data_IF_283315905514
#
_entry.id   IF_283315905514
#
_cell.length_a   1.000
_cell.length_b   1.000
_cell.length_c   1.000
_cell.angle_alpha   90.00
_cell.angle_beta   90.00
_cell.angle_gamma   90.00
#
_symmetry.space_group_name_H-M   'P 1'
#
loop_
_entity.id
_entity.type
_entity.pdbx_description
1 polymer ?
#
# COMPACT_ATOMS: atom_id res chain seq x y z
N UNK A 1 6.08 10.44 4.27
CA UNK A 1 4.71 9.82 3.91
C UNK A 1 4.27 9.57 2.68
N UNK A 2 4.24 8.49 2.22
CA UNK A 2 3.54 8.44 0.63
C UNK A 2 2.82 9.57 -0.08
N UNK A 3 2.67 10.10 -1.19
CA UNK A 3 1.42 10.29 -1.98
C UNK A 3 0.50 9.82 -1.74
N UNK A 4 -0.54 10.05 -0.88
CA UNK A 4 -1.55 8.88 -0.51
C UNK A 4 -2.94 9.14 -1.92
N UNK A 5 -2.75 7.83 -3.01
CA UNK A 5 -3.10 8.16 -3.81
C UNK A 5 -4.46 6.27 -3.96
N UNK A 6 -5.66 6.79 -4.68
CA UNK A 6 -6.70 5.34 -4.66
C UNK A 6 -5.99 4.02 -4.75
N UNK A 7 -4.51 4.42 -6.09
CA UNK A 7 -3.96 3.26 -6.92
C UNK A 7 -3.56 2.39 -5.23
N UNK A 8 -2.54 3.60 -4.62
CA UNK A 8 -1.49 3.06 -3.61
C UNK A 8 -2.41 2.44 -2.54
N UNK A 9 -3.36 3.07 -1.51
CA UNK A 9 -4.62 2.58 -0.65
C UNK A 9 -4.88 1.12 -1.52
N UNK A 10 -5.45 1.05 -2.46
CA UNK A 10 -5.86 -0.25 -2.87
C UNK A 10 -5.01 -1.15 -3.07
N UNK A 11 -3.95 -0.98 -3.45
CA UNK A 11 -2.74 -1.85 -3.27
C UNK A 11 -2.35 -2.14 -2.15
N UNK A 12 -2.31 -1.60 -1.10
CA UNK A 12 -1.74 -1.93 0.05
C UNK A 12 -3.38 -2.91 0.61
N UNK A 13 -4.32 -2.25 0.36
CA UNK A 13 -5.78 -3.27 0.85
C UNK A 13 -5.57 -5.01 0.48
N UNK A 14 -5.12 -4.67 -1.10
CA UNK A 14 -5.30 -6.32 -1.85
C UNK A 14 -3.73 -7.39 -0.98
N UNK A 15 -2.81 -6.55 -0.85
CA UNK A 15 -1.58 -7.03 -0.31
C UNK A 15 -2.23 -7.61 1.21
N UNK A 16 -3.06 -7.02 1.75
CA UNK A 16 -2.94 -7.31 3.14
C UNK A 16 -4.05 -8.20 2.92
N UNK A 17 -4.81 -7.92 2.50
CA UNK A 17 -5.73 -9.52 2.11
C UNK A 17 -5.60 -10.43 1.99
N UNK A 18 -4.73 -10.60 0.69
CA UNK A 18 -3.90 -11.38 0.19
C UNK A 18 -3.03 -12.47 1.28
N UNK A 19 -1.71 -11.54 2.27
CA UNK A 19 -1.77 -12.00 3.15
C UNK A 19 -2.43 -12.78 4.42
N UNK A 20 -3.52 -12.16 4.48
CA UNK A 20 -4.21 -12.95 5.21
C UNK A 20 -5.16 -14.06 5.18
N UNK A 21 -4.92 -14.26 3.79
CA UNK A 21 -5.42 -15.25 3.60
C UNK A 21 -4.33 -16.41 2.82
N UNK A 22 -3.48 -16.29 3.01
CA UNK A 22 -2.35 -17.02 2.92
C UNK A 22 -1.63 -17.13 1.53
N UNK A 23 -1.36 -16.26 1.38
CA UNK A 23 -0.16 -15.10 0.21
C UNK A 23 1.06 -16.10 0.85
N UNK A 24 2.35 -16.24 0.14
CA UNK A 24 3.45 -17.10 0.36
C UNK A 24 3.99 -15.86 0.98
N UNK A 25 4.61 -15.95 2.21
CA UNK A 25 5.43 -15.25 2.49
C UNK A 25 6.84 -15.90 3.07
N UNK A 26 8.27 -14.72 3.04
CA UNK A 26 9.40 -14.82 3.19
C UNK A 26 10.37 -13.91 2.89
N UNK A 27 10.60 -13.42 3.68
CA UNK A 27 11.79 -12.22 3.79
C UNK A 27 12.55 -12.40 2.77
N UNK A 28 13.42 -13.51 3.00
CA UNK A 28 14.55 -13.73 1.88
C UNK A 28 13.89 -14.18 0.04
N UNK A 29 12.90 -14.23 -0.11
CA UNK A 29 12.45 -14.33 -1.04
C UNK A 29 11.88 -13.16 -1.91
N UNK A 30 12.02 -12.71 -2.67
CA UNK A 30 11.81 -10.85 -3.52
C UNK A 30 10.48 -10.59 -4.09
N UNK A 31 10.14 -11.91 -4.25
CA UNK A 31 8.78 -11.33 -4.54
C UNK A 31 7.89 -12.04 -3.90
N UNK A 32 7.94 -12.51 -2.57
CA UNK A 32 7.51 -12.75 -1.28
C UNK A 32 7.97 -12.33 -0.10
N UNK A 33 8.60 -10.94 -0.13
CA UNK A 33 9.28 -10.41 1.24
C UNK A 33 8.49 -9.09 1.19
N UNK A 34 8.28 -8.32 2.20
CA UNK A 34 7.46 -6.90 2.12
C UNK A 34 7.25 -6.43 0.88
N UNK A 35 7.99 -5.69 0.58
CA UNK A 35 8.36 -5.06 -0.63
C UNK A 35 7.41 -6.08 -1.85
N UNK A 36 8.13 -7.03 -2.21
CA UNK A 36 7.74 -7.88 -2.90
C UNK A 36 5.94 -8.54 -2.82
N UNK A 37 5.37 -8.10 -2.07
CA UNK A 37 3.83 -8.60 -1.94
C UNK A 37 3.21 -7.31 -2.34
N UNK A 38 3.47 -5.65 -1.78
CA UNK A 38 3.26 -4.85 -2.14
C UNK A 38 3.49 -4.46 -3.50
N UNK A 39 4.73 -5.15 -4.43
CA UNK A 39 5.26 -4.71 -5.61
C UNK A 39 4.20 -5.18 -6.37
N UNK A 40 3.81 -6.73 -6.09
CA UNK A 40 2.88 -7.94 -6.95
C UNK A 40 1.53 -7.02 -7.48
N UNK A 41 1.41 -6.00 -6.26
CA UNK A 41 -0.14 -5.15 -6.69
C UNK A 41 0.18 -4.03 -7.41
N UNK A 42 0.77 -3.34 -7.04
CA UNK A 42 0.97 -2.38 -7.28
C UNK A 42 2.02 -2.84 -9.34
N UNK A 43 2.61 -3.53 -9.29
CA UNK A 43 3.12 -3.86 -11.18
C UNK A 43 2.00 -5.01 -11.85
N UNK A 44 1.27 -5.42 -10.87
CA UNK A 44 0.62 -6.50 -11.77
C UNK A 44 1.76 -7.55 -12.17
N UNK A 45 2.55 -8.16 -11.03
CA UNK A 45 3.65 -9.05 -11.56
C UNK A 45 3.34 -9.90 -10.00
N UNK A 46 3.97 -11.32 -11.21
CA UNK A 46 3.89 -12.69 -9.80
C UNK A 46 4.89 -12.66 -9.29
N UNK A 47 5.26 -12.89 -8.23
CA UNK A 47 5.72 -13.30 -6.99
C UNK A 47 7.18 -13.98 -7.90
N UNK A 48 7.07 -14.83 -9.26
CA UNK A 48 8.28 -15.27 -9.51
C UNK A 48 8.84 -14.66 -10.69
N UNK A 49 8.04 -13.48 -11.73
CA UNK A 49 8.83 -12.77 -12.39
C UNK A 49 9.34 -11.89 -11.44
N UNK A 50 8.82 -11.51 -10.43
CA UNK A 50 9.39 -10.01 -9.53
C UNK A 50 10.89 -11.22 -9.16
N UNK A 51 11.15 -12.08 -8.54
CA UNK A 51 11.61 -12.87 -7.90
C UNK A 51 12.83 -12.96 -9.27
N UNK A 52 12.98 -13.31 -10.25
CA UNK A 52 13.12 -13.74 -11.39
C UNK A 52 14.14 -11.65 -12.39
N UNK A 53 13.34 -11.38 -11.88
CA UNK A 53 14.21 -9.69 -12.30
C UNK A 53 14.84 -9.02 -11.30
N UNK A 54 14.62 -9.17 -9.89
CA UNK A 54 15.86 -8.97 -8.73
C UNK A 54 17.02 -9.94 -8.76
N UNK A 55 17.03 -11.25 -9.13
CA UNK A 55 18.23 -11.90 -9.49
C UNK A 55 19.20 -11.70 -10.33
N UNK A 56 18.94 -10.62 -11.22
CA UNK A 56 19.53 -9.85 -12.35
C UNK A 56 20.79 -8.68 -11.55
N UNK A 57 20.54 -8.54 -10.35
CA UNK A 57 21.33 -7.93 -9.32
C UNK A 57 21.81 -8.92 -7.88
N UNK A 58 22.20 -8.59 -6.90
CA UNK A 58 22.49 -9.09 -5.93
C UNK A 58 21.66 -8.53 -4.69
N UNK A 59 21.66 -9.15 -3.70
CA UNK A 59 21.29 -8.80 -2.43
C UNK A 59 19.40 -8.03 -2.47
N UNK A 60 19.57 -8.12 -1.24
CA UNK A 60 17.87 -7.84 -0.24
C UNK A 60 17.32 -6.66 -1.34
N UNK A 61 16.00 -6.16 -0.62
CA UNK A 61 15.23 -5.22 -1.27
C UNK A 61 16.17 -3.71 -1.23
N UNK A 62 16.50 -3.95 0.45
CA UNK A 62 17.13 -2.47 0.59
C UNK A 62 18.28 -2.49 -0.24
N UNK A 63 19.40 -3.86 -0.39
CA UNK A 63 20.66 -3.20 -0.91
C UNK A 63 20.19 -2.93 -2.23
N UNK A 64 19.20 -3.33 -3.26
CA UNK A 64 19.15 -3.16 -4.68
C UNK A 64 18.22 -1.74 -4.72
N UNK A 65 17.79 -0.78 -3.51
CA UNK A 65 17.24 0.10 -3.52
C UNK A 65 18.33 1.51 -3.44
N UNK A 66 19.60 1.42 -2.77
CA UNK A 66 20.71 1.91 -2.64
C UNK A 66 21.35 1.80 -4.08
N UNK A 67 20.93 0.49 -4.83
CA UNK A 67 21.90 0.43 -6.17
C UNK A 67 20.77 0.89 -6.83
N UNK A 68 20.03 1.85 -6.80
CA UNK A 68 18.53 1.96 -7.91
C UNK A 68 19.46 2.78 -8.57
N UNK A 69 18.77 2.59 -9.84
CA UNK A 69 19.76 3.79 -11.16
C UNK A 69 18.08 3.66 -12.06
N UNK A 70 17.50 4.47 -12.54
CA UNK A 70 16.22 4.92 -13.53
C UNK A 70 16.56 4.57 -14.66
N UNK A 71 17.78 4.65 -14.90
CA UNK A 71 18.28 4.54 -16.23
C UNK A 71 19.41 3.41 -16.75
N UNK A 72 19.38 2.47 -15.79
CA UNK A 72 19.77 1.28 -16.03
C UNK A 72 19.55 0.33 -17.03
N UNK A 73 18.06 0.22 -17.14
CA UNK A 73 17.50 -0.69 -17.93
C UNK A 73 17.15 -2.06 -17.46
N UNK A 74 17.24 -2.22 -16.40
CA UNK A 74 17.22 -3.27 -15.16
C UNK A 74 15.55 -3.37 -14.70
N UNK A 75 15.14 -4.56 -14.81
CA UNK A 75 13.86 -4.82 -14.41
C UNK A 75 13.48 -4.82 -13.36
N UNK A 76 13.97 -5.15 -12.49
CA UNK A 76 13.65 -4.55 -11.30
C UNK A 76 14.22 -2.95 -11.05
N UNK A 77 14.78 -2.04 -11.58
CA UNK A 77 14.80 -0.76 -11.34
C UNK A 77 14.06 -0.03 -12.17
N UNK A 78 13.14 -0.54 -13.44
CA UNK A 78 11.68 -0.38 -13.78
C UNK A 78 10.74 -0.52 -13.32
N UNK A 79 10.89 -2.03 -12.01
CA UNK A 79 9.78 -2.59 -11.03
C UNK A 79 9.69 -1.25 -9.51
N UNK A 80 10.99 -0.51 -9.51
CA UNK A 80 11.02 0.15 -8.45
C UNK A 80 10.70 1.58 -9.16
N UNK A 81 10.91 1.65 -10.23
CA UNK A 81 10.09 3.39 -10.71
C UNK A 81 8.87 3.38 -11.03
N UNK A 82 7.86 2.30 -11.07
CA UNK A 82 6.74 1.62 -11.33
C UNK A 82 6.10 2.57 -9.67
N UNK A 83 6.71 1.20 -8.75
CA UNK A 83 6.06 1.98 -7.07
C UNK A 83 6.09 3.36 -6.78
N UNK A 84 7.25 3.95 -7.26
CA UNK A 84 7.81 4.93 -7.11
C UNK A 84 6.81 6.50 -7.68
N UNK A 85 6.61 6.16 -9.14
CA UNK A 85 5.66 6.78 -9.77
C UNK A 85 4.29 6.74 -9.03
N UNK A 86 3.91 5.70 -8.09
CA UNK A 86 2.85 4.94 -7.75
C UNK A 86 2.39 6.23 -6.27
N UNK A 87 3.56 6.67 -5.77
CA UNK A 87 3.86 7.69 -5.04
C UNK A 87 4.43 7.14 -3.46
N UNK A 88 5.41 6.05 -3.85
CA UNK A 88 5.95 6.10 -2.61
C UNK A 88 7.55 6.19 -3.11
N UNK A 89 8.01 6.61 -2.02
CA UNK A 89 9.67 7.02 -2.03
C UNK A 89 10.62 5.85 -2.03
N UNK A 90 11.79 5.69 -1.89
CA UNK A 90 13.37 4.86 -1.85
C UNK A 90 12.70 4.90 -0.88
N UNK A 91 12.83 5.81 0.03
CA UNK A 91 13.41 5.39 2.04
C UNK A 91 12.09 4.84 2.18
N UNK A 92 10.54 4.98 1.67
CA UNK A 92 9.27 4.06 2.43
C UNK A 92 9.44 2.74 1.67
N UNK A 93 10.46 2.23 0.44
CA UNK A 93 9.90 1.08 0.26
C UNK A 93 11.53 0.60 1.39
N UNK A 94 12.69 1.09 1.52
CA UNK A 94 13.33 0.74 2.46
C UNK A 94 12.57 0.38 3.96
N UNK A 95 11.75 1.29 4.29
CA UNK A 95 11.30 1.02 5.83
C UNK A 95 10.25 0.24 5.65
N UNK A 96 9.16 -0.09 4.38
CA UNK A 96 8.59 -1.28 4.57
C UNK A 96 9.18 -2.31 4.27
N UNK A 97 10.71 -2.45 3.70
CA UNK A 97 11.34 -3.87 3.95
C UNK A 97 11.56 -4.02 5.20
N UNK A 98 12.13 -3.23 6.40
CA UNK A 98 12.47 -2.82 7.86
C UNK A 98 12.00 -3.27 8.40
N UNK A 99 10.22 -2.99 8.52
CA UNK A 99 9.02 -2.29 8.75
C UNK A 99 9.43 -1.35 10.68
N UNK A 100 10.21 0.10 9.54
CA UNK A 100 11.08 0.79 10.59
C UNK A 100 10.76 2.05 10.22
N UNK A 101 9.83 2.70 9.56
CA UNK A 101 9.46 4.15 8.96
C UNK A 101 8.76 4.93 10.47
N UNK A 102 8.95 5.92 10.73
CA UNK A 102 9.08 6.28 12.36
C UNK A 102 7.53 6.67 12.63
N UNK A 103 7.30 7.21 11.69
CA UNK A 103 5.95 8.05 11.35
C UNK A 103 5.01 6.43 11.53
N UNK A 104 4.77 5.66 10.78
CA UNK A 104 4.36 4.33 11.20
C UNK A 104 4.09 3.76 12.48
N UNK A 105 5.56 3.56 12.87
CA UNK A 105 5.87 3.32 14.43
C UNK A 105 4.92 3.62 15.31
N UNK A 106 5.03 5.12 15.10
CA UNK A 106 4.17 6.34 15.97
C UNK A 106 2.81 5.71 16.51
N UNK A 107 2.21 4.94 15.51
CA UNK A 107 1.11 4.68 16.02
C UNK A 107 0.69 3.01 16.35
N UNK A 108 1.65 2.31 16.37
CA UNK A 108 1.55 1.11 17.08
C UNK A 108 2.02 1.25 18.41
N UNK A 109 1.50 0.86 19.76
CA UNK A 109 2.17 0.75 21.13
C UNK A 109 3.47 0.32 21.12
N UNK A 110 4.44 1.29 22.14
CA UNK A 110 5.60 0.47 22.54
C UNK A 110 6.03 -0.73 22.36
N UNK A 111 5.18 -1.73 23.43
CA UNK A 111 5.46 -2.88 23.73
C UNK A 111 5.24 -3.14 22.70
N UNK A 112 5.05 -3.09 21.69
CA UNK A 112 4.17 -3.96 20.84
C UNK A 112 5.71 -3.66 19.22
N UNK A 113 5.83 -2.05 19.07
CA UNK A 113 6.61 -2.05 18.11
C UNK A 113 8.23 -2.56 18.43
N UNK A 114 7.93 -2.15 19.48
CA UNK A 114 9.86 -2.87 20.06
C UNK A 114 9.94 -4.61 20.33
N UNK A 115 8.94 -5.24 19.74
CA UNK A 115 8.92 -6.67 18.91
C UNK A 115 8.62 -6.94 17.89
N UNK A 116 8.91 -5.58 16.63
CA UNK A 116 8.39 -6.02 15.18
C UNK A 116 9.61 -6.84 14.43
N UNK A 117 9.06 -8.16 14.11
CA UNK A 117 10.54 -9.14 13.00
C UNK A 117 9.61 -9.10 11.67
N UNK A 118 10.66 -8.44 10.97
CA UNK A 118 10.43 -8.50 9.77
C UNK A 118 10.70 -9.32 8.77
N UNK A 119 10.77 -11.11 9.51
CA UNK A 119 10.69 -12.10 8.69
C UNK A 119 9.06 -12.67 9.24
N UNK A 120 8.86 -12.18 10.39
CA UNK A 120 6.99 -12.47 10.81
C UNK A 120 5.86 -11.91 10.13
N UNK A 121 5.35 -12.36 9.38
CA UNK A 121 4.17 -12.22 8.85
C UNK A 121 2.96 -11.06 9.51
N UNK A 122 2.58 -11.84 10.71
CA UNK A 122 2.17 -10.89 11.28
C UNK A 122 2.07 -9.49 11.62
N UNK A 123 3.39 -9.39 12.07
CA UNK A 123 4.27 -8.29 12.46
C UNK A 123 4.01 -6.93 10.63
N UNK A 124 4.68 -7.80 9.65
CA UNK A 124 4.46 -6.92 8.52
C UNK A 124 2.47 -6.70 8.31
N UNK A 125 1.96 -8.15 8.83
CA UNK A 125 0.71 -7.41 8.34
C UNK A 125 0.08 -6.04 9.23
N UNK A 126 0.48 -5.95 10.84
CA UNK A 126 0.40 -4.71 11.58
C UNK A 126 0.72 -3.81 11.09
N UNK A 127 1.80 -3.65 10.85
CA UNK A 127 2.70 -2.23 9.99
C UNK A 127 2.02 -2.34 8.64
N UNK A 128 1.77 -3.26 7.75
CA UNK A 128 0.91 -2.31 6.66
C UNK A 128 -0.56 -1.91 6.65
N UNK A 129 -1.42 -2.47 7.93
CA UNK A 129 -2.47 -2.09 7.85
C UNK A 129 -2.49 -0.79 9.09
N UNK A 130 -1.38 -0.66 9.53
CA UNK A 130 -1.16 0.77 10.45
C UNK A 130 -0.86 1.88 9.40
N UNK A 131 -0.04 1.87 8.72
CA UNK A 131 0.77 2.20 7.36
C UNK A 131 -1.01 2.90 6.30
N UNK A 132 -1.56 1.33 6.04
CA UNK A 132 -2.98 1.77 5.01
C UNK A 132 -3.75 2.91 5.53
N UNK A 133 -3.90 3.06 7.34
CA UNK A 133 -4.87 3.86 8.32
C UNK A 133 -4.36 5.23 7.60
N UNK A 134 -2.94 5.12 7.73
CA UNK A 134 -2.55 6.89 7.73
C UNK A 134 -2.75 7.05 6.22
N UNK A 135 -2.54 6.72 5.26
CA UNK A 135 -2.92 6.74 3.83
C UNK A 135 -4.03 7.01 3.78
N UNK A 136 -5.15 6.71 4.01
CA UNK A 136 -6.75 6.49 4.04
C UNK A 136 -7.28 7.86 4.79
N UNK A 137 -6.84 8.15 6.19
CA UNK A 137 -6.75 9.58 7.03
C UNK A 137 -5.68 10.96 6.25
N UNK A 138 -4.58 10.65 5.69
CA UNK A 138 -4.09 11.40 4.32
C UNK A 138 -4.81 12.00 3.41
N UNK A 139 -4.97 10.47 2.45
CA UNK A 139 -6.35 11.08 1.14
C UNK A 139 -7.60 11.34 1.19
N UNK A 140 -8.07 11.42 2.57
CA UNK A 140 -9.40 11.75 3.23
C UNK A 140 -9.58 13.17 3.30
N UNK A 141 -8.13 14.06 4.30
CA UNK A 141 -7.86 15.20 4.21
C UNK A 141 -7.61 16.02 3.29
N UNK A 142 -6.99 15.64 2.18
CA UNK A 142 -6.83 16.16 0.38
C UNK A 142 -7.77 15.98 0.00
N UNK A 143 -9.00 15.56 0.32
CA UNK A 143 -10.09 15.88 -0.80
C UNK A 143 -11.20 16.79 -0.05
N UNK A 144 -11.13 17.52 -1.13
CA UNK A 144 -12.62 18.79 -0.94
C UNK A 144 -13.83 18.44 -0.13
N UNK A 145 -14.69 18.83 0.64
CA UNK A 145 -15.24 18.56 1.32
C UNK A 145 -16.81 18.79 0.82
N UNK A 146 -17.62 17.77 0.39
CA UNK A 146 -18.29 17.84 -0.46
C UNK A 146 -19.59 18.84 -0.20
N UNK A 147 -19.66 20.13 -1.02
CA UNK A 147 -20.84 21.19 -0.77
C UNK A 147 -21.75 20.02 -0.78
N UNK A 148 -22.70 19.93 0.13
CA UNK A 148 -24.14 19.98 0.21
C UNK A 148 -25.24 21.31 0.38
N UNK A 149 -24.79 22.43 0.11
CA UNK A 149 -25.77 23.46 0.19
C UNK A 149 -26.45 23.37 -1.26
N UNK A 150 -27.12 22.64 -1.95
CA UNK A 150 -27.84 22.77 -3.33
C UNK A 150 -28.82 21.39 -3.27
N UNK A 151 -28.67 20.77 -1.85
CA UNK A 151 -29.73 19.97 -1.87
C UNK A 151 -30.77 20.51 -0.83
N UNK A 152 -31.83 21.36 -1.76
CA UNK A 152 -32.90 21.48 -1.73
C UNK A 152 -33.80 20.31 -2.10
N UNK A 153 -34.88 19.70 -0.81
CA UNK A 153 -35.68 18.80 -0.48
C UNK A 153 -37.12 18.82 -1.38
N UNK A 154 -36.77 18.54 -2.56
CA UNK A 154 -37.89 18.04 -3.57
C UNK A 154 -39.12 17.99 -3.12
N UNK A 155 -40.02 18.93 -3.27
CA UNK A 155 -41.52 19.01 -2.63
C UNK A 155 -42.00 17.55 -2.95
N UNK A 156 -42.57 16.75 -2.07
CA UNK A 156 -43.37 15.63 -2.27
C UNK A 156 -44.69 16.35 -2.96
N UNK A 157 -45.18 16.09 -4.19
CA UNK A 157 -46.28 16.40 -5.02
C UNK A 157 -47.29 15.34 -4.43
N UNK A 158 -48.23 15.58 -3.40
CA UNK A 158 -49.31 15.01 -2.96
C UNK A 158 -49.90 14.34 -4.28
N UNK A 159 -49.82 13.57 -4.76
CA UNK A 159 -51.58 13.27 -5.53
C UNK A 159 -52.52 13.08 -4.47
N UNK A 160 -53.69 13.77 -4.79
CA UNK A 160 -54.85 13.61 -4.22
C UNK A 160 -55.80 12.14 -4.64
N UNK A 161 -55.84 11.50 -3.99
CA UNK A 161 -56.99 10.50 -3.74
C UNK A 161 -58.06 11.04 -4.75
N UNK A 162 -58.98 10.34 -5.60
CA UNK A 162 -59.86 10.79 -6.26
C UNK A 162 -61.04 9.42 -5.70
N UNK A 163 -62.06 9.77 -4.81
CA UNK A 163 -62.87 8.91 -4.18
C UNK A 163 -63.71 8.61 -5.71
N UNK A 164 -64.07 7.93 -5.61
CA UNK A 164 -65.20 7.43 -6.17
C UNK A 164 -66.09 6.45 -6.13
N UNK A 165 -67.08 6.63 -5.81
CA UNK A 165 -68.44 5.68 -5.40
C UNK A 165 -68.40 4.44 -5.47
#
# INVERSE_FOLDING_TARGET
MARASLTLIHAFRKTIQKLKQGAAYQWGHMGACNCGNLAQELCSLSKGEIHAFAMQKHGDWNEQLIDYCPTSGYPMDLMIQKMLDEGLTIDELGHLERLSDPVVLADIPFERRMKLEKNRKEDVLLYMETWLRQLEAAWTREQPLPDFSEASPKKVEKESEKVLV
#
